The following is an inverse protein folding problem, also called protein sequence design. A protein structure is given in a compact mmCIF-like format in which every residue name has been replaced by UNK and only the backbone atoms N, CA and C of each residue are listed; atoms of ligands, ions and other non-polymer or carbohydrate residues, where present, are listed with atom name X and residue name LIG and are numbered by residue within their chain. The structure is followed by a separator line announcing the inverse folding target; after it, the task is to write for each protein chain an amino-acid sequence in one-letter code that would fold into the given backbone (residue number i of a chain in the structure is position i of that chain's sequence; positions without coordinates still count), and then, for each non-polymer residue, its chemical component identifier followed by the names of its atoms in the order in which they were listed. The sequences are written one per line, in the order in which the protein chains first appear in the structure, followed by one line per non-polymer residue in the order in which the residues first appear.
data_IF_129070519536
#
_entry.id   IF_129070519536
#
_cell.length_a   1.000
_cell.length_b   1.000
_cell.length_c   1.000
_cell.angle_alpha   90.00
_cell.angle_beta   90.00
_cell.angle_gamma   90.00
#
_symmetry.space_group_name_H-M   'P 1'
#
loop_
_entity.id
_entity.type
_entity.pdbx_description
1 polymer ?
#
# COMPACT_ATOMS: atom_id res chain seq x y z
N UNK A 1 -10.79 -17.57 0.24
CA UNK A 1 -10.04 -17.02 1.82
C UNK A 1 -10.86 -17.65 2.90
N UNK A 2 -10.53 -18.60 3.34
CA UNK A 2 -11.76 -19.25 4.82
C UNK A 2 -11.05 -17.90 6.17
N UNK A 3 -12.02 -17.81 6.91
CA UNK A 3 -12.00 -16.97 7.84
C UNK A 3 -10.62 -16.99 8.84
N UNK A 4 -10.16 -18.56 9.19
CA UNK A 4 -9.77 -18.85 9.93
C UNK A 4 -8.16 -19.28 9.95
N UNK A 5 -7.78 -18.77 8.22
CA UNK A 5 -6.39 -19.20 7.92
C UNK A 5 -5.55 -18.07 7.93
N UNK A 6 -4.45 -18.20 8.15
CA UNK A 6 -3.02 -17.48 8.04
C UNK A 6 -2.08 -17.88 7.10
N UNK A 7 -1.36 -17.29 6.25
CA UNK A 7 -0.74 -17.82 5.27
C UNK A 7 0.69 -17.38 5.71
N UNK A 8 1.89 -17.62 5.88
CA UNK A 8 3.25 -17.46 6.49
C UNK A 8 4.00 -18.48 4.97
N UNK A 9 5.43 -17.22 4.73
CA UNK A 9 5.88 -17.50 4.19
C UNK A 9 7.72 -16.65 4.64
N UNK A 10 8.71 -17.56 4.60
CA UNK A 10 9.92 -16.74 5.47
C UNK A 10 10.74 -16.60 3.60
N UNK A 11 11.96 -15.98 3.85
CA UNK A 11 13.09 -15.82 3.31
C UNK A 11 13.36 -14.31 2.45
N UNK A 12 14.05 -14.08 2.03
CA UNK A 12 15.11 -13.10 1.37
C UNK A 12 14.18 -12.14 0.09
N UNK A 13 13.67 -12.87 -0.86
CA UNK A 13 12.98 -12.50 -2.27
C UNK A 13 11.40 -11.91 -1.67
N UNK A 14 11.45 -10.41 -1.10
CA UNK A 14 10.44 -9.90 -0.45
C UNK A 14 9.17 -10.13 -2.03
N UNK A 15 9.74 -9.84 -3.20
CA UNK A 15 8.60 -8.82 -3.78
C UNK A 15 8.42 -10.72 -4.43
N UNK A 16 8.72 -11.61 -4.83
CA UNK A 16 8.32 -12.75 -5.12
C UNK A 16 7.35 -13.48 -3.86
N UNK A 17 8.20 -13.25 -2.60
CA UNK A 17 7.08 -14.15 -1.76
C UNK A 17 5.78 -13.26 -1.37
N UNK A 18 5.79 -12.00 -1.96
CA UNK A 18 4.38 -11.40 -1.66
C UNK A 18 3.65 -11.90 -2.95
N UNK A 19 3.95 -12.12 -3.79
CA UNK A 19 3.11 -12.42 -5.27
C UNK A 19 2.59 -13.81 -4.86
N UNK A 20 3.50 -14.54 -4.41
CA UNK A 20 3.01 -16.18 -4.14
C UNK A 20 2.04 -16.15 -3.20
N UNK A 21 2.13 -15.44 -1.64
CA UNK A 21 1.50 -15.34 -0.86
C UNK A 21 -0.28 -14.76 -1.30
N UNK A 22 -0.09 -13.95 -2.36
CA UNK A 22 -1.38 -13.13 -2.32
C UNK A 22 -1.84 -14.02 -3.71
N UNK A 23 -1.64 -14.68 -4.48
CA UNK A 23 -1.77 -15.85 -5.32
C UNK A 23 -2.18 -17.20 -4.12
N UNK A 24 -1.97 -17.88 -3.19
CA UNK A 24 -1.95 -18.65 -2.57
C UNK A 24 -3.26 -18.04 -1.66
N UNK A 25 -3.08 -16.92 -1.33
CA UNK A 25 -4.54 -16.97 -0.45
C UNK A 25 -5.64 -16.22 -1.22
N UNK A 26 -5.37 -16.56 -2.50
CA UNK A 26 -6.65 -15.90 -3.88
C UNK A 26 -7.40 -14.54 -3.73
N UNK A 27 -6.40 -13.68 -3.74
CA UNK A 27 -6.62 -12.11 -3.46
C UNK A 27 -7.65 -11.67 -4.79
N UNK A 28 -7.15 -12.19 -5.74
CA UNK A 28 -7.42 -11.94 -7.45
C UNK A 28 -9.35 -12.47 -7.15
N UNK A 29 -9.66 -13.60 -6.24
CA UNK A 29 -10.63 -13.83 -6.50
C UNK A 29 -11.65 -13.51 -5.98
N UNK A 30 -11.30 -12.44 -4.50
CA UNK A 30 -11.79 -11.42 -3.60
C UNK A 30 -12.42 -10.03 -4.38
N UNK A 31 -11.45 -9.75 -5.56
CA UNK A 31 -11.59 -8.88 -5.79
C UNK A 31 -12.54 -8.61 -7.27
N UNK A 32 -13.64 -8.44 -7.05
CA UNK A 32 -14.93 -8.50 -8.03
C UNK A 32 -14.54 -7.61 -9.41
N UNK A 33 -14.17 -6.36 -9.28
CA UNK A 33 -14.53 -5.40 -9.96
C UNK A 33 -13.12 -5.03 -10.62
N UNK A 34 -12.59 -5.23 -11.75
CA UNK A 34 -11.31 -5.24 -12.10
C UNK A 34 -10.97 -3.73 -12.50
N UNK A 35 -12.13 -2.88 -12.76
CA UNK A 35 -11.58 -1.26 -12.63
C UNK A 35 -11.68 -0.34 -11.36
N UNK A 36 -12.21 -1.60 -10.41
CA UNK A 36 -12.04 -0.83 -8.91
C UNK A 36 -10.75 -0.23 -8.52
N UNK A 37 -10.93 0.95 -7.70
CA UNK A 37 -9.79 1.64 -7.39
C UNK A 37 -9.27 1.09 -6.16
N UNK A 38 -7.72 0.14 -6.46
CA UNK A 38 -6.94 -0.03 -5.36
C UNK A 38 -6.10 0.51 -4.39
N UNK A 39 -6.17 1.33 -3.32
CA UNK A 39 -5.00 1.59 -2.29
C UNK A 39 -4.07 0.66 -1.55
N UNK A 40 -2.87 0.99 -2.00
CA UNK A 40 -1.83 0.50 -1.46
C UNK A 40 -1.42 1.34 -0.25
N UNK A 41 -1.14 0.67 0.96
CA UNK A 41 -0.92 1.55 1.96
C UNK A 41 0.12 0.89 2.95
N UNK A 42 1.68 1.25 2.27
CA UNK A 42 2.43 1.01 3.00
C UNK A 42 2.83 1.79 4.43
N UNK A 43 3.80 0.98 5.19
CA UNK A 43 3.93 1.91 6.39
C UNK A 43 5.42 2.76 5.96
N UNK A 44 5.03 4.24 5.56
CA UNK A 44 6.50 4.84 6.17
C UNK A 44 6.28 6.00 6.99
N UNK A 45 6.59 5.96 8.32
CA UNK A 45 6.27 6.29 9.35
C UNK A 45 7.05 7.64 9.15
N UNK A 46 8.13 7.53 8.92
CA UNK A 46 9.55 8.36 8.89
C UNK A 46 10.19 8.14 7.60
N UNK A 47 11.19 8.89 7.12
CA UNK A 47 11.94 9.48 6.06
C UNK A 47 13.37 8.00 6.90
N UNK A 48 13.11 6.68 6.83
CA UNK A 48 14.22 5.95 7.41
C UNK A 48 14.61 4.62 6.44
N UNK A 49 15.50 4.20 6.18
CA UNK A 49 15.81 2.93 5.32
C UNK A 49 14.65 1.49 5.48
N UNK A 50 14.00 0.68 4.89
CA UNK A 50 13.08 -0.23 5.69
C UNK A 50 14.30 -1.51 6.37
N UNK A 51 15.47 -1.00 6.15
CA UNK A 51 16.26 -2.35 6.60
C UNK A 51 16.66 -1.98 8.13
N UNK A 52 16.12 -0.69 8.68
CA UNK A 52 16.18 -0.21 10.43
C UNK A 52 14.79 -0.91 10.71
N UNK A 53 13.96 -1.20 10.26
CA UNK A 53 13.03 -2.29 10.38
C UNK A 53 11.24 -1.20 10.55
N UNK A 54 11.51 -0.28 10.41
CA UNK A 54 10.68 1.03 10.79
C UNK A 54 9.11 1.10 9.29
N UNK A 55 9.62 1.02 8.15
CA UNK A 55 9.03 1.41 7.31
C UNK A 55 8.99 -0.44 6.37
N UNK A 56 7.98 0.13 5.35
CA UNK A 56 7.91 -0.96 4.55
C UNK A 56 8.56 -1.10 3.08
N UNK A 57 9.10 -2.31 3.23
CA UNK A 57 10.26 -2.57 1.84
C UNK A 57 9.53 -2.25 0.93
N UNK A 58 10.45 -1.56 0.03
CA UNK A 58 9.37 -1.16 -1.23
C UNK A 58 9.48 -2.33 -2.45
N UNK A 59 10.04 -3.29 -2.34
CA UNK A 59 9.82 -5.05 -3.16
C UNK A 59 8.78 -5.67 -2.39
N UNK A 60 8.17 -5.54 -1.01
CA UNK A 60 6.87 -5.83 -0.68
C UNK A 60 5.64 -5.40 -2.11
N UNK A 61 5.85 -3.80 -1.61
CA UNK A 61 4.59 -2.95 -2.39
C UNK A 61 4.89 -3.54 -4.31
N UNK A 62 6.32 -3.83 -4.45
CA UNK A 62 6.25 -3.96 -5.95
C UNK A 62 6.00 -5.05 -6.02
N UNK A 63 5.82 -6.38 -5.49
CA UNK A 63 5.25 -7.85 -5.56
C UNK A 63 3.96 -7.68 -5.65
N UNK A 64 2.81 -6.90 -4.99
CA UNK A 64 1.60 -6.09 -4.45
C UNK A 64 1.03 -5.92 -5.84
N UNK A 65 1.60 -4.81 -6.37
CA UNK A 65 1.20 -4.31 -7.91
C UNK A 65 1.34 -5.12 -8.74
N UNK A 66 2.70 -6.05 -9.02
CA UNK A 66 2.96 -7.18 -10.03
C UNK A 66 2.17 -7.67 -10.27
N UNK A 67 1.10 -8.70 -9.02
CA UNK A 67 0.47 -9.41 -8.36
C UNK A 67 -0.70 -9.04 -9.36
N UNK A 68 -1.25 -7.25 -9.07
CA UNK A 68 -2.57 -7.18 -9.25
C UNK A 68 -2.44 -6.78 -10.98
N UNK A 69 -1.31 -6.12 -11.57
CA UNK A 69 -1.32 -5.99 -12.75
C UNK A 69 -1.53 -7.42 -13.65
N UNK A 70 -0.70 -8.13 -13.18
CA UNK A 70 -0.88 -9.43 -13.83
C UNK A 70 -2.13 -10.03 -13.83
N UNK A 71 -2.68 -9.95 -12.55
CA UNK A 71 -4.52 -10.29 -12.98
C UNK A 71 -5.58 -8.92 -13.26
N UNK A 72 -4.96 -8.10 -14.22
CA UNK A 72 -5.75 -7.09 -14.74
C UNK A 72 -6.64 -6.17 -14.28
N UNK A 73 -5.55 -5.89 -12.76
CA UNK A 73 -5.92 -4.40 -12.06
C UNK A 73 -5.27 -3.58 -12.50
N UNK A 74 -5.75 -2.61 -13.57
CA UNK A 74 -4.68 -1.05 -13.44
C UNK A 74 -5.01 0.02 -12.88
N UNK A 75 -6.41 -0.05 -11.75
CA UNK A 75 -6.40 1.29 -11.19
C UNK A 75 -6.22 1.50 -9.60
N UNK A 76 -4.66 1.59 -9.73
CA UNK A 76 -3.54 1.16 -8.35
C UNK A 76 -3.27 2.22 -7.98
N UNK A 77 -3.24 2.80 -6.70
CA UNK A 77 -2.57 3.91 -5.77
C UNK A 77 -1.86 3.71 -4.68
N UNK A 78 -0.99 4.32 -4.48
CA UNK A 78 0.09 4.51 -3.17
C UNK A 78 -0.20 5.40 -2.27
N UNK A 79 -0.59 5.10 -1.48
CA UNK A 79 -1.26 6.00 -0.75
C UNK A 79 -0.20 6.24 1.17
N UNK A 80 0.26 7.03 1.30
CA UNK A 80 0.55 7.29 2.92
C UNK A 80 0.46 8.89 3.50
N UNK A 81 0.37 8.61 4.77
CA UNK A 81 0.92 9.92 5.82
C UNK A 81 1.95 9.96 6.50
N UNK A 82 2.89 10.17 6.47
CA UNK A 82 3.80 9.31 7.81
C UNK A 82 3.38 10.75 9.24
N UNK A 83 4.58 10.16 10.12
CA UNK A 83 3.85 10.90 11.26
C UNK A 83 4.36 11.79 11.37
N UNK A 84 3.66 12.89 12.56
CA UNK A 84 3.22 14.09 12.66
C UNK A 84 4.66 14.84 12.70
N UNK A 85 5.63 14.39 13.23
CA UNK A 85 7.07 14.71 13.23
C UNK A 85 7.69 15.04 11.62
N UNK A 86 7.23 14.24 10.38
CA UNK A 86 8.09 14.00 9.63
C UNK A 86 7.30 14.06 8.37
N UNK A 87 7.56 14.38 7.02
CA UNK A 87 7.24 14.58 5.64
C UNK A 87 7.05 13.36 4.90
N UNK A 88 5.94 13.36 4.70
CA UNK A 88 5.62 12.22 3.77
C UNK A 88 6.12 12.17 2.44
N UNK A 89 6.56 13.09 1.71
CA UNK A 89 7.32 13.84 0.54
C UNK A 89 9.17 12.74 0.97
N UNK A 90 9.39 13.26 1.91
CA UNK A 90 10.72 12.88 2.49
C UNK A 90 10.99 11.43 2.42
N UNK A 91 9.79 10.49 3.57
CA UNK A 91 9.39 9.33 3.47
C UNK A 91 10.08 8.27 1.94
N UNK A 92 9.04 9.14 1.24
CA UNK A 92 8.74 8.50 0.13
C UNK A 92 10.09 8.63 -0.85
N UNK A 93 10.91 8.99 -0.57
CA UNK A 93 12.26 9.36 -1.37
C UNK A 93 13.45 8.39 -0.73
N UNK A 94 12.89 8.89 0.54
CA UNK A 94 14.73 7.99 1.35
C UNK A 94 14.38 5.96 1.61
N UNK A 95 12.69 6.17 1.42
CA UNK A 95 12.19 4.93 1.37
C UNK A 95 12.41 3.98 -0.02
N UNK A 96 12.84 4.63 -0.93
CA UNK A 96 13.41 3.95 -2.39
C UNK A 96 11.55 3.73 -3.62
N UNK A 97 10.48 4.87 -3.05
CA UNK A 97 9.01 4.52 -3.43
C UNK A 97 9.31 5.90 -5.10
N UNK A 98 9.86 6.59 -4.88
CA UNK A 98 10.50 7.10 -6.13
C UNK A 98 10.10 6.49 -7.57
N UNK A 99 11.20 5.20 -7.12
CA UNK A 99 11.49 4.67 -8.53
C UNK A 99 10.61 3.79 -8.81
N UNK A 100 10.15 2.98 -7.67
CA UNK A 100 9.19 2.58 -7.72
C UNK A 100 8.15 2.68 -8.30
N UNK A 101 7.29 3.79 -8.01
CA UNK A 101 5.89 4.58 -9.07
C UNK A 101 6.25 4.68 -10.26
N UNK A 102 7.85 5.96 -10.52
CA UNK A 102 8.13 5.49 -11.56
C UNK A 102 8.03 4.09 -12.94
N UNK A 103 8.69 3.30 -12.30
CA UNK A 103 8.97 1.94 -13.03
C UNK A 103 7.56 1.37 -13.26
N UNK A 104 6.69 1.10 -12.57
CA UNK A 104 5.04 0.52 -12.67
C UNK A 104 4.18 1.65 -12.71
N UNK A 105 4.25 2.79 -13.16
CA UNK A 105 3.66 3.97 -13.49
C UNK A 105 1.91 4.01 -12.26
N UNK A 106 2.59 4.04 -11.45
CA UNK A 106 1.61 3.96 -9.76
C UNK A 106 1.92 5.61 -9.50
N UNK A 107 0.43 6.22 -9.41
CA UNK A 107 0.62 7.24 -8.72
C UNK A 107 1.03 7.09 -6.91
N UNK A 108 1.80 7.93 -6.04
CA UNK A 108 1.76 8.34 -5.28
C UNK A 108 0.53 9.01 -4.51
N UNK A 109 -0.06 8.97 -3.14
CA UNK A 109 -0.79 10.10 -2.76
C UNK A 109 -0.48 10.53 -1.24
N UNK A 110 0.28 11.78 -1.16
CA UNK A 110 0.88 11.82 0.30
C UNK A 110 -0.68 12.68 0.59
N UNK A 111 -0.77 11.23 2.11
CA UNK A 111 -1.73 12.07 2.73
C UNK A 111 -2.49 12.96 3.72
N UNK A 112 -0.67 13.50 3.79
CA UNK A 112 -0.41 14.51 4.98
C UNK A 112 -1.26 15.99 3.81
N UNK A 113 -1.26 16.10 2.94
CA UNK A 113 -1.76 17.21 1.95
C UNK A 113 -3.18 16.73 1.74
N UNK A 114 -3.85 15.43 1.81
CA UNK A 114 -4.99 15.20 1.25
C UNK A 114 -6.20 16.59 1.85
N UNK A 115 -7.20 16.54 1.53
CA UNK A 115 -7.99 17.22 1.91
C UNK A 115 -9.76 16.18 3.35
N UNK A 116 -9.40 16.70 3.97
CA UNK A 116 -10.01 15.89 4.96
C UNK A 116 -11.72 16.39 4.71
N UNK A 117 -12.70 15.07 5.03
CA UNK A 117 -14.07 15.32 4.98
C UNK A 117 -14.45 14.40 6.03
N UNK A 118 -15.59 14.80 6.39
CA UNK A 118 -16.28 14.42 7.42
C UNK A 118 -17.09 13.24 7.77
N UNK A 119 -17.06 12.09 8.55
CA UNK A 119 -17.30 10.89 8.23
C UNK A 119 -17.87 10.81 9.39
N UNK A 120 -19.71 10.03 9.36
CA UNK A 120 -20.34 9.42 10.38
C UNK A 120 -19.38 7.75 10.83
N UNK A 121 -18.71 7.76 12.33
CA UNK A 121 -18.56 6.58 12.39
C UNK A 121 -18.69 5.90 13.72
N UNK A 122 -20.11 5.40 13.95
CA UNK A 122 -21.00 4.96 14.70
C UNK A 122 -21.15 6.40 16.01
N UNK A 123 -21.85 7.55 15.55
CA UNK A 123 -22.14 8.29 15.84
C UNK A 123 -21.18 9.22 16.78
N UNK A 124 -19.90 8.82 15.99
CA UNK A 124 -18.93 10.25 16.29
C UNK A 124 -18.12 10.54 14.58
N UNK A 125 -18.29 11.50 14.35
CA UNK A 125 -17.83 12.49 13.64
C UNK A 125 -16.47 12.43 13.51
N UNK A 126 -15.94 11.98 12.58
CA UNK A 126 -14.12 11.75 12.22
C UNK A 126 -13.92 12.52 11.01
N UNK A 127 -13.07 13.48 11.00
CA UNK A 127 -12.35 13.84 9.63
C UNK A 127 -11.65 12.65 9.68
N UNK A 128 -11.43 12.53 7.93
CA UNK A 128 -10.87 11.27 7.18
C UNK A 128 -10.28 11.92 5.81
N UNK A 129 -8.76 11.45 5.28
CA UNK A 129 -8.52 11.89 4.08
C UNK A 129 -9.63 11.60 2.91
N UNK A 130 -9.85 12.23 2.06
CA UNK A 130 -10.90 12.22 0.91
C UNK A 130 -10.51 11.06 0.23
N UNK A 131 -9.23 11.01 -0.16
CA UNK A 131 -8.80 9.63 -0.91
C UNK A 131 -8.66 8.10 -0.48
N UNK A 132 -8.78 8.02 1.35
CA UNK A 132 -8.83 7.25 1.62
C UNK A 132 -10.62 6.95 1.76
N UNK A 133 -11.48 7.18 2.15
CA UNK A 133 -13.05 7.49 2.09
C UNK A 133 -13.79 6.91 1.18
#
# INVERSE_FOLDING_TARGET
MNKNEIYIKSGTNYKEMTKELLAQCGLASVISDKKMQIGIKPNLVSPSEASWGATTHPEIVAGIIEYLQENGYGNIAILEGSWVGDKTTEAYEVCGYRELTEKYQVPFWDMQKDKGIERDCRGMKLNVCERAA
#
